data_IF_613257732606
#
_entry.id   IF_613257732606
#
_cell.length_a   1.000
_cell.length_b   1.000
_cell.length_c   1.000
_cell.angle_alpha   90.00
_cell.angle_beta   90.00
_cell.angle_gamma   90.00
#
_symmetry.space_group_name_H-M   'P 1'
#
loop_
_entity.id
_entity.type
_entity.pdbx_description
1 polymer ?
#
# COMPACT_ATOMS: atom_id res chain seq x y z
N UNK A 1 -51.89 15.81 -10.37
CA UNK A 1 -51.52 16.12 -11.80
C UNK A 1 -50.30 16.15 -12.15
N UNK A 2 -48.95 16.62 -11.33
CA UNK A 2 -47.71 16.31 -12.29
C UNK A 2 -46.94 14.68 -12.27
N UNK A 3 -47.47 14.24 -11.57
CA UNK A 3 -47.14 12.99 -11.29
C UNK A 3 -48.30 11.79 -12.25
N UNK A 4 -49.47 12.24 -12.26
CA UNK A 4 -50.34 11.36 -13.84
C UNK A 4 -49.66 11.27 -14.64
N UNK A 5 -49.57 12.92 -15.58
CA UNK A 5 -48.55 13.33 -16.27
C UNK A 5 -47.10 12.51 -16.69
N UNK A 6 -46.53 12.23 -16.08
CA UNK A 6 -45.55 11.04 -15.90
C UNK A 6 -45.58 9.76 -15.69
N UNK A 7 -47.03 9.23 -15.81
CA UNK A 7 -46.95 7.72 -15.66
C UNK A 7 -48.14 7.58 -16.27
N UNK A 8 -49.29 8.69 -17.00
CA UNK A 8 -50.35 8.02 -17.65
C UNK A 8 -50.23 7.65 -19.11
N UNK A 9 -50.21 6.35 -19.48
CA UNK A 9 -49.88 5.69 -20.72
C UNK A 9 -51.27 6.15 -22.01
N UNK A 10 -52.39 7.03 -21.18
CA UNK A 10 -53.18 7.40 -22.17
C UNK A 10 -52.80 9.08 -23.02
N UNK A 11 -52.09 9.37 -22.52
CA UNK A 11 -51.07 10.45 -23.27
C UNK A 11 -50.09 10.44 -24.62
N UNK A 12 -50.19 9.21 -24.57
CA UNK A 12 -49.08 9.07 -25.58
C UNK A 12 -49.67 9.01 -26.82
N UNK A 13 -49.38 10.09 -27.72
CA UNK A 13 -49.66 10.19 -28.91
C UNK A 13 -48.66 9.48 -29.56
N UNK A 14 -48.73 9.04 -31.06
CA UNK A 14 -47.54 7.86 -31.43
C UNK A 14 -46.31 8.62 -31.74
N UNK A 15 -45.77 8.75 -31.52
CA UNK A 15 -43.89 9.26 -32.04
C UNK A 15 -43.24 10.01 -31.58
N UNK A 16 -43.58 10.27 -30.36
CA UNK A 16 -42.92 11.51 -29.85
C UNK A 16 -43.33 11.42 -28.32
N UNK A 17 -42.66 10.81 -27.28
CA UNK A 17 -42.53 11.23 -25.77
C UNK A 17 -41.78 12.49 -25.52
N UNK A 18 -42.70 13.74 -25.68
CA UNK A 18 -42.72 14.91 -24.89
C UNK A 18 -42.24 14.69 -23.50
N UNK A 19 -40.78 15.80 -23.56
CA UNK A 19 -40.25 15.28 -21.80
C UNK A 19 -41.47 16.59 -20.69
N UNK A 20 -41.43 16.13 -19.44
CA UNK A 20 -42.08 16.87 -18.64
C UNK A 20 -41.02 18.14 -18.19
N UNK A 21 -41.74 19.25 -19.02
CA UNK A 21 -40.34 20.23 -18.45
C UNK A 21 -41.13 21.08 -17.12
N UNK A 22 -40.87 21.53 -16.05
CA UNK A 22 -41.09 22.49 -15.11
C UNK A 22 -39.70 23.43 -15.12
N UNK A 23 -40.31 24.71 -15.59
CA UNK A 23 -38.88 26.02 -14.92
C UNK A 23 -39.24 26.92 -14.05
N UNK A 24 -38.73 26.94 -13.09
CA UNK A 24 -38.74 28.02 -12.06
C UNK A 24 -39.62 28.17 -11.01
N UNK A 25 -39.88 26.81 -11.33
CA UNK A 25 -40.89 26.56 -10.06
C UNK A 25 -40.28 26.07 -8.96
N UNK A 26 -41.52 26.68 -7.70
CA UNK A 26 -41.19 25.74 -6.57
C UNK A 26 -42.56 24.77 -6.20
N UNK A 27 -41.96 23.33 -6.16
CA UNK A 27 -42.34 22.42 -5.96
C UNK A 27 -42.89 22.37 -3.81
N UNK A 28 -44.00 22.70 -3.66
CA UNK A 28 -44.11 22.38 -2.00
C UNK A 28 -44.36 21.44 -2.07
N UNK A 29 -44.17 20.31 -0.65
CA UNK A 29 -44.28 18.98 -0.34
C UNK A 29 -43.38 18.51 -0.82
N UNK A 30 -43.56 17.14 -0.43
CA UNK A 30 -42.88 15.92 -1.29
C UNK A 30 -43.56 15.83 -2.66
N UNK A 31 -42.40 15.47 -3.53
CA UNK A 31 -42.30 14.65 -5.19
C UNK A 31 -41.99 13.57 -4.63
N UNK A 32 -43.27 12.65 -4.86
CA UNK A 32 -42.76 10.84 -4.47
C UNK A 32 -43.18 10.29 -5.67
N UNK A 33 -41.91 9.97 -6.51
CA UNK A 33 -42.26 9.04 -7.74
C UNK A 33 -41.50 7.87 -7.21
N UNK A 34 -41.22 7.11 -5.63
CA UNK A 34 -41.31 5.62 -5.50
C UNK A 34 -41.91 5.11 -6.13
N UNK A 35 -40.84 3.69 -6.42
CA UNK A 35 -41.31 2.61 -7.83
C UNK A 35 -42.23 2.99 -8.99
N UNK A 36 -41.89 4.16 -9.15
CA UNK A 36 -42.87 4.29 -10.51
C UNK A 36 -42.55 4.93 -11.35
N UNK A 37 -42.84 4.60 -13.14
CA UNK A 37 -42.59 4.22 -14.43
C UNK A 37 -42.33 5.39 -14.89
N UNK A 38 -42.06 6.40 -14.97
CA UNK A 38 -41.90 7.97 -15.90
C UNK A 38 -41.84 7.37 -17.38
N UNK A 39 -43.18 7.64 -18.10
CA UNK A 39 -42.91 7.16 -19.36
C UNK A 39 -42.49 8.42 -20.40
N UNK A 40 -41.70 9.77 -19.59
CA UNK A 40 -41.50 10.36 -20.30
C UNK A 40 -40.24 11.32 -19.39
N UNK A 41 -39.22 11.48 -20.40
CA UNK A 41 -38.12 12.30 -19.31
C UNK A 41 -38.84 13.42 -18.37
N UNK A 42 -38.31 13.32 -17.35
CA UNK A 42 -38.32 14.53 -15.98
C UNK A 42 -37.21 15.55 -16.18
N UNK A 43 -37.56 16.85 -16.85
CA UNK A 43 -36.32 17.71 -17.30
C UNK A 43 -37.23 18.52 -16.44
N UNK A 44 -36.29 19.24 -14.86
CA UNK A 44 -36.66 20.17 -14.35
C UNK A 44 -35.21 21.37 -14.29
N UNK A 45 -35.71 22.62 -14.38
CA UNK A 45 -34.86 23.57 -14.71
C UNK A 45 -35.02 24.76 -13.99
N UNK A 46 -34.01 25.11 -12.99
CA UNK A 46 -34.11 26.19 -11.77
C UNK A 46 -34.94 26.42 -10.55
N UNK A 47 -35.12 25.32 -10.55
CA UNK A 47 -36.46 24.97 -9.38
C UNK A 47 -36.10 24.56 -8.18
N UNK A 48 -36.79 24.82 -7.42
CA UNK A 48 -36.85 25.03 -5.78
C UNK A 48 -38.00 23.84 -4.87
N UNK A 49 -37.07 22.87 -4.16
CA UNK A 49 -37.98 22.00 -3.63
C UNK A 49 -37.44 22.47 -2.39
N UNK A 50 -39.06 22.00 -1.55
CA UNK A 50 -39.12 22.61 0.06
C UNK A 50 -38.76 20.63 0.81
N UNK A 51 -39.07 19.93 0.22
CA UNK A 51 -39.03 18.36 0.70
C UNK A 51 -37.45 18.01 -0.70
N UNK A 52 -36.99 16.51 0.43
CA UNK A 52 -36.50 15.56 -1.02
C UNK A 52 -37.43 14.98 -2.01
N UNK A 53 -36.23 15.34 -3.45
CA UNK A 53 -36.96 14.29 -4.10
C UNK A 53 -37.28 12.73 -4.12
N UNK A 54 -38.19 12.33 -3.88
CA UNK A 54 -38.49 10.62 -4.11
C UNK A 54 -38.40 10.03 -5.25
N UNK A 55 -36.95 9.03 -5.25
CA UNK A 55 -37.22 7.98 -7.26
C UNK A 55 -36.84 6.94 -6.48
N UNK A 56 -36.81 6.38 -5.75
CA UNK A 56 -36.78 4.88 -5.18
C UNK A 56 -37.30 3.89 -5.46
N UNK A 57 -36.56 3.12 -6.60
CA UNK A 57 -36.83 1.95 -7.19
C UNK A 57 -37.75 2.60 -8.54
N UNK A 58 -37.66 3.87 -8.90
CA UNK A 58 -38.08 4.29 -10.01
C UNK A 58 -37.26 3.67 -11.50
N UNK A 59 -38.34 3.54 -12.28
CA UNK A 59 -38.04 3.39 -13.94
C UNK A 59 -38.07 4.67 -14.46
N UNK A 60 -37.22 5.48 -14.93
CA UNK A 60 -36.72 6.53 -15.99
C UNK A 60 -36.45 6.33 -17.31
N UNK A 61 -36.75 7.42 -18.19
CA UNK A 61 -35.82 7.73 -19.62
C UNK A 61 -34.60 8.76 -18.85
N UNK A 62 -34.83 9.66 -18.93
CA UNK A 62 -33.68 10.57 -17.65
C UNK A 62 -34.81 11.03 -17.35
N UNK A 63 -33.78 11.62 -15.95
CA UNK A 63 -33.98 12.63 -15.22
C UNK A 63 -32.65 14.04 -14.88
N UNK A 64 -33.74 15.20 -15.35
CA UNK A 64 -32.42 16.03 -15.21
C UNK A 64 -32.78 17.23 -14.07
N UNK A 65 -32.02 17.40 -13.38
CA UNK A 65 -32.46 18.59 -11.95
C UNK A 65 -31.06 19.81 -12.90
N UNK A 66 -31.36 20.52 -13.64
CA UNK A 66 -30.51 21.37 -14.13
C UNK A 66 -30.46 22.98 -12.87
N UNK A 67 -29.52 23.02 -12.32
CA UNK A 67 -29.83 24.39 -11.37
C UNK A 67 -30.74 24.73 -10.72
N UNK A 68 -31.04 23.29 -10.11
CA UNK A 68 -32.22 23.14 -8.90
C UNK A 68 -31.96 23.48 -7.92
N UNK A 69 -32.51 23.70 -6.53
CA UNK A 69 -32.05 23.88 -5.10
C UNK A 69 -33.13 22.88 -4.69
N UNK A 70 -32.76 21.53 -3.76
CA UNK A 70 -33.13 21.00 -3.61
C UNK A 70 -32.44 20.02 -1.58
N UNK A 71 -33.54 20.00 -0.77
CA UNK A 71 -32.46 19.29 0.53
C UNK A 71 -32.21 18.01 0.34
N UNK A 72 -32.34 17.22 -0.40
CA UNK A 72 -32.06 15.89 -0.95
C UNK A 72 -32.42 15.45 -2.00
N UNK A 73 -32.02 14.21 -2.42
CA UNK A 73 -32.38 13.07 -3.93
C UNK A 73 -32.83 11.89 -3.04
N UNK A 74 -33.57 11.02 -2.77
CA UNK A 74 -33.92 9.52 -2.81
C UNK A 74 -33.97 8.62 -3.78
N UNK A 75 -32.89 7.84 -4.59
CA UNK A 75 -32.71 7.42 -5.57
C UNK A 75 -32.01 6.27 -5.50
N UNK A 76 -31.97 5.67 -4.41
CA UNK A 76 -31.52 4.22 -4.24
C UNK A 76 -32.25 3.05 -5.54
N UNK A 77 -31.53 2.33 -6.11
CA UNK A 77 -32.32 1.45 -7.04
C UNK A 77 -33.10 2.18 -8.40
N UNK A 78 -32.62 3.35 -8.20
CA UNK A 78 -33.47 4.09 -9.16
C UNK A 78 -32.64 3.47 -10.96
N UNK A 79 -33.35 3.02 -11.91
CA UNK A 79 -33.55 2.59 -13.30
C UNK A 79 -33.23 3.90 -14.06
N UNK A 80 -32.44 4.42 -14.63
CA UNK A 80 -32.74 5.27 -15.78
C UNK A 80 -32.18 4.88 -17.58
N UNK A 81 -32.55 5.03 -17.90
CA UNK A 81 -31.97 4.41 -19.78
C UNK A 81 -31.12 5.43 -20.23
N UNK A 82 -31.19 6.69 -19.60
CA UNK A 82 -30.35 8.02 -20.11
C UNK A 82 -29.57 8.71 -18.78
N UNK A 83 -29.13 9.37 -19.25
CA UNK A 83 -28.90 10.47 -18.08
C UNK A 83 -29.64 10.78 -16.60
N UNK A 84 -28.64 10.88 -16.12
CA UNK A 84 -29.07 11.11 -14.72
C UNK A 84 -28.29 12.54 -14.30
N UNK A 85 -29.07 13.77 -14.19
CA UNK A 85 -28.05 15.04 -14.51
C UNK A 85 -28.32 16.20 -13.47
N UNK A 86 -27.56 16.40 -12.63
CA UNK A 86 -28.05 17.58 -11.21
C UNK A 86 -26.87 18.70 -11.83
N UNK A 87 -26.56 18.99 -12.92
CA UNK A 87 -25.53 20.28 -13.66
C UNK A 87 -26.11 21.29 -13.01
N UNK A 88 -25.14 22.18 -11.85
CA UNK A 88 -25.41 23.19 -11.19
C UNK A 88 -26.18 23.29 -10.27
N UNK A 89 -26.38 22.26 -10.13
CA UNK A 89 -27.72 21.69 -8.80
C UNK A 89 -27.31 22.06 -7.41
N UNK A 90 -27.75 22.72 -6.65
CA UNK A 90 -27.77 22.45 -5.15
C UNK A 90 -28.45 21.72 -4.34
N UNK A 91 -27.77 21.39 -3.36
CA UNK A 91 -28.06 20.20 -2.76
C UNK A 91 -27.63 20.27 -0.88
N UNK A 92 -28.70 20.94 -0.32
CA UNK A 92 -28.25 21.03 0.89
C UNK A 92 -28.93 20.98 2.01
N UNK A 93 -28.20 20.42 3.02
CA UNK A 93 -28.87 19.42 4.35
C UNK A 93 -29.20 17.85 4.26
N UNK A 94 -29.21 17.27 2.96
CA UNK A 94 -29.31 15.69 2.72
C UNK A 94 -28.40 15.69 1.52
N UNK A 95 -28.69 14.06 1.26
CA UNK A 95 -27.36 13.40 0.15
C UNK A 95 -27.94 13.36 -0.98
N UNK A 96 -27.19 12.90 -1.96
CA UNK A 96 -27.96 12.21 -3.29
C UNK A 96 -27.76 10.91 -3.08
N UNK A 97 -28.58 9.91 -2.89
CA UNK A 97 -28.79 8.63 -2.77
C UNK A 97 -29.16 7.63 -3.73
N UNK A 98 -28.16 6.72 -4.07
CA UNK A 98 -27.98 6.32 -5.10
C UNK A 98 -27.72 4.40 -4.84
N UNK A 99 -27.70 4.08 -4.09
CA UNK A 99 -27.30 2.85 -3.48
C UNK A 99 -27.60 2.06 -4.88
N UNK A 100 -27.07 1.24 -4.99
CA UNK A 100 -27.45 -0.01 -6.63
C UNK A 100 -28.63 0.57 -7.62
N UNK A 101 -28.86 1.92 -7.85
CA UNK A 101 -29.18 2.82 -8.63
C UNK A 101 -27.94 2.17 -10.14
N UNK A 102 -28.86 1.85 -11.52
CA UNK A 102 -28.25 1.87 -12.74
C UNK A 102 -28.38 3.16 -13.68
N UNK A 103 -27.18 3.69 -14.21
CA UNK A 103 -27.80 4.68 -14.94
C UNK A 103 -27.46 4.35 -16.49
N UNK A 104 -28.06 4.07 -17.28
CA UNK A 104 -28.44 3.58 -18.68
C UNK A 104 -27.09 5.03 -19.09
N UNK A 105 -27.25 6.23 -18.73
CA UNK A 105 -26.61 7.17 -19.85
C UNK A 105 -25.27 7.93 -18.72
N UNK A 106 -24.92 8.86 -18.91
CA UNK A 106 -24.06 9.79 -17.78
C UNK A 106 -24.61 10.02 -16.71
N UNK A 107 -23.44 10.06 -15.59
CA UNK A 107 -24.33 10.72 -14.09
C UNK A 107 -23.70 12.11 -14.02
N UNK A 108 -24.30 13.25 -13.90
CA UNK A 108 -23.76 14.63 -13.96
C UNK A 108 -23.96 15.53 -12.67
N UNK A 109 -22.67 15.73 -12.16
CA UNK A 109 -22.45 16.86 -11.11
C UNK A 109 -21.98 17.91 -11.49
N UNK A 110 -21.82 18.31 -12.68
CA UNK A 110 -20.95 19.62 -13.45
C UNK A 110 -21.47 20.86 -12.68
N UNK A 111 -20.57 21.61 -11.77
CA UNK A 111 -21.11 22.96 -11.05
C UNK A 111 -21.64 22.69 -10.20
N UNK A 112 -22.35 21.86 -9.88
CA UNK A 112 -23.26 21.32 -8.37
C UNK A 112 -22.28 21.27 -7.28
N UNK A 113 -23.67 22.09 -6.05
CA UNK A 113 -22.65 22.21 -5.09
C UNK A 113 -23.59 20.69 -4.15
N UNK A 114 -22.80 20.09 -3.48
CA UNK A 114 -23.28 19.07 -2.18
C UNK A 114 -22.89 19.51 -0.93
N UNK A 115 -23.70 20.05 -0.11
CA UNK A 115 -23.86 20.39 1.32
C UNK A 115 -23.97 19.62 2.52
N UNK A 116 -23.23 18.25 2.77
CA UNK A 116 -24.00 17.55 4.20
C UNK A 116 -22.66 17.33 5.11
N UNK A 117 -21.76 18.41 5.72
CA UNK A 117 -20.69 17.98 5.97
C UNK A 117 -20.95 16.78 7.67
N UNK A 118 -20.35 15.66 7.56
CA UNK A 118 -20.60 15.03 8.53
C UNK A 118 -21.03 13.59 7.94
N UNK A 119 -21.95 13.95 7.04
CA UNK A 119 -23.07 12.73 6.13
C UNK A 119 -22.07 12.65 5.03
N UNK A 120 -23.07 12.21 4.08
CA UNK A 120 -22.94 11.48 2.40
C UNK A 120 -23.15 13.01 2.23
N UNK A 121 -22.19 13.35 0.94
CA UNK A 121 -22.80 14.19 -0.14
C UNK A 121 -22.91 13.62 -1.05
N UNK A 122 -22.75 12.28 -1.58
CA UNK A 122 -23.11 11.48 -2.46
C UNK A 122 -22.76 9.82 -1.82
N UNK A 123 -24.01 9.37 -1.77
CA UNK A 123 -24.43 7.65 -1.18
C UNK A 123 -24.57 6.88 -1.96
N UNK A 124 -23.32 6.44 -3.19
CA UNK A 124 -23.35 5.54 -4.55
C UNK A 124 -23.35 3.99 -4.40
N UNK A 125 -23.12 3.57 -3.07
CA UNK A 125 -22.17 2.42 -3.05
C UNK A 125 -23.28 0.98 -4.06
N UNK A 126 -22.74 0.48 -4.88
CA UNK A 126 -23.20 -0.82 -5.82
C UNK A 126 -23.81 0.09 -6.79
N UNK A 127 -23.38 1.28 -7.23
CA UNK A 127 -23.66 2.34 -8.16
C UNK A 127 -23.52 1.73 -9.33
N UNK A 128 -24.01 1.47 -10.78
CA UNK A 128 -23.88 1.27 -12.39
C UNK A 128 -24.10 2.80 -12.98
N UNK A 129 -23.01 2.94 -13.75
CA UNK A 129 -23.15 4.03 -14.64
C UNK A 129 -22.57 3.16 -15.72
N UNK A 130 -23.45 3.36 -17.29
CA UNK A 130 -22.92 2.40 -18.28
C UNK A 130 -21.90 3.26 -18.76
N UNK A 131 -21.90 4.73 -18.87
CA UNK A 131 -21.03 5.89 -19.70
C UNK A 131 -20.51 6.57 -18.62
N UNK A 132 -19.89 7.61 -18.42
CA UNK A 132 -19.52 8.47 -17.56
C UNK A 132 -20.11 9.34 -16.74
N UNK A 133 -19.07 9.43 -15.52
CA UNK A 133 -19.34 10.12 -14.23
C UNK A 133 -18.75 11.40 -14.37
N UNK A 134 -19.07 12.20 -14.30
CA UNK A 134 -18.54 13.87 -14.26
C UNK A 134 -18.79 14.73 -13.77
N UNK A 135 -17.94 15.54 -12.27
CA UNK A 135 -17.84 15.82 -11.12
C UNK A 135 -17.06 17.08 -11.42
N UNK A 136 -17.35 17.94 -12.15
CA UNK A 136 -16.38 19.00 -13.19
C UNK A 136 -16.90 20.28 -12.68
N UNK A 137 -16.01 21.00 -13.43
CA UNK A 137 -15.94 22.67 -13.37
C UNK A 137 -16.68 23.66 -12.19
N UNK A 138 -16.29 23.40 -11.12
CA UNK A 138 -16.43 23.67 -9.66
C UNK A 138 -17.26 22.98 -9.18
N UNK A 139 -17.50 21.69 -9.47
CA UNK A 139 -18.55 21.02 -8.29
C UNK A 139 -17.66 21.07 -7.15
N UNK A 140 -18.17 21.02 -5.62
CA UNK A 140 -17.77 21.25 -4.64
C UNK A 140 -19.09 19.90 -3.68
N UNK A 141 -18.83 19.34 -2.74
CA UNK A 141 -18.81 18.33 -2.04
C UNK A 141 -18.41 18.76 -0.62
N UNK A 142 -18.93 18.68 -0.24
CA UNK A 142 -19.24 18.99 1.29
C UNK A 142 -19.43 18.23 2.45
N UNK A 143 -18.97 16.81 2.62
CA UNK A 143 -19.24 15.48 3.20
C UNK A 143 -18.55 14.04 2.31
N UNK A 144 -18.81 13.10 2.61
CA UNK A 144 -17.97 12.15 1.96
C UNK A 144 -19.02 11.73 0.59
N UNK A 145 -18.77 11.19 -0.26
CA UNK A 145 -19.02 10.92 -1.73
C UNK A 145 -18.40 8.96 -1.17
N UNK A 146 -19.46 8.07 -1.35
CA UNK A 146 -19.13 7.06 -1.17
C UNK A 146 -19.82 6.17 -1.99
N UNK A 147 -18.54 5.24 -3.02
CA UNK A 147 -19.01 4.80 -4.32
C UNK A 147 -17.96 3.41 -4.04
N UNK A 148 -18.55 2.49 -2.65
CA UNK A 148 -17.87 1.48 -2.67
C UNK A 148 -18.81 0.46 -3.41
N UNK A 149 -17.60 -0.28 -4.35
CA UNK A 149 -18.11 -1.49 -5.53
C UNK A 149 -19.34 -0.58 -7.04
N UNK A 150 -18.81 0.16 -6.67
CA UNK A 150 -19.37 1.02 -7.73
C UNK A 150 -18.46 0.85 -9.04
N UNK A 151 -19.18 0.85 -10.34
CA UNK A 151 -18.78 0.51 -12.02
C UNK A 151 -19.39 1.90 -12.82
N UNK A 152 -18.20 2.45 -12.99
CA UNK A 152 -18.16 3.82 -14.25
C UNK A 152 -18.04 2.80 -15.64
N UNK A 153 -18.71 2.46 -16.57
CA UNK A 153 -17.97 2.37 -17.79
C UNK A 153 -17.15 2.84 -18.67
N UNK A 154 -17.81 4.32 -18.42
CA UNK A 154 -16.44 4.76 -19.49
C UNK A 154 -15.76 6.02 -18.31
N UNK A 155 -15.66 6.93 -17.96
CA UNK A 155 -14.45 7.69 -17.62
C UNK A 155 -15.11 8.41 -16.38
N UNK A 156 -14.58 8.77 -15.32
CA UNK A 156 -14.65 9.32 -13.89
C UNK A 156 -13.50 10.49 -13.66
N UNK A 157 -14.20 12.00 -13.84
CA UNK A 157 -13.44 12.98 -14.09
C UNK A 157 -13.92 13.83 -12.90
N UNK A 158 -13.36 14.46 -11.87
CA UNK A 158 -12.97 15.14 -10.60
C UNK A 158 -12.09 16.37 -11.11
N UNK A 159 -12.28 16.83 -12.40
CA UNK A 159 -11.60 17.81 -12.46
C UNK A 159 -11.93 19.33 -12.13
N UNK A 160 -11.08 20.10 -11.27
CA UNK A 160 -11.53 21.22 -10.68
C UNK A 160 -12.08 21.12 -9.74
N UNK A 161 -12.80 19.64 -9.14
CA UNK A 161 -13.87 19.66 -8.57
C UNK A 161 -12.91 19.72 -6.65
N UNK A 162 -13.96 20.28 -5.73
CA UNK A 162 -13.51 20.27 -4.59
C UNK A 162 -13.90 19.92 -3.39
N UNK A 163 -13.31 18.43 -2.78
CA UNK A 163 -13.91 17.27 -2.10
C UNK A 163 -13.47 18.23 -0.36
N UNK A 164 -14.40 17.94 0.64
CA UNK A 164 -13.74 18.12 2.04
C UNK A 164 -14.81 17.40 2.85
N UNK A 165 -14.23 16.33 3.49
CA UNK A 165 -14.69 15.91 4.64
C UNK A 165 -13.25 15.60 5.42
N UNK A 166 -13.01 16.15 6.35
CA UNK A 166 -11.61 16.55 7.18
C UNK A 166 -11.90 15.15 8.46
N UNK A 167 -10.53 14.88 8.20
CA UNK A 167 -10.07 13.54 9.32
C UNK A 167 -11.30 12.32 8.78
N UNK A 168 -11.53 12.15 7.83
CA UNK A 168 -12.22 11.38 7.58
C UNK A 168 -11.91 11.13 5.65
N UNK A 169 -12.54 10.11 5.26
CA UNK A 169 -12.81 9.93 3.94
C UNK A 169 -13.44 11.07 2.79
N UNK A 170 -13.00 12.01 2.28
CA UNK A 170 -14.08 12.56 1.41
C UNK A 170 -14.33 12.21 0.03
N UNK A 171 -13.66 10.96 -0.71
CA UNK A 171 -14.18 10.29 -1.50
C UNK A 171 -13.92 8.48 -1.14
N UNK A 172 -14.64 7.48 -1.05
CA UNK A 172 -14.19 6.19 -0.77
C UNK A 172 -14.46 5.65 -1.62
N UNK A 173 -13.85 5.06 -2.82
CA UNK A 173 -14.34 4.32 -3.99
C UNK A 173 -13.07 3.03 -3.76
N UNK A 174 -13.76 2.15 -2.68
CA UNK A 174 -13.11 1.16 -2.37
C UNK A 174 -13.71 0.00 -2.97
N UNK A 175 -12.72 -0.27 -4.25
CA UNK A 175 -13.45 -1.44 -5.32
C UNK A 175 -14.41 -0.84 -6.36
N UNK A 176 -13.76 0.36 -6.20
CA UNK A 176 -14.60 1.29 -7.74
C UNK A 176 -13.50 0.19 -9.02
N UNK A 177 -14.63 0.12 -10.29
CA UNK A 177 -14.24 -0.01 -11.18
C UNK A 177 -14.57 1.29 -12.32
N UNK A 178 -13.65 1.17 -12.85
CA UNK A 178 -13.35 2.42 -13.88
C UNK A 178 -13.42 1.87 -15.27
N UNK A 179 -13.98 2.08 -16.21
CA UNK A 179 -13.67 1.05 -17.39
C UNK A 179 -12.91 2.31 -18.45
N UNK A 180 -12.95 3.37 -18.28
CA UNK A 180 -11.54 3.65 -19.42
C UNK A 180 -10.19 4.13 -18.00
N UNK A 181 -10.79 5.88 -18.38
CA UNK A 181 -9.80 7.02 -17.17
C UNK A 181 -10.48 7.40 -16.26
N UNK A 182 -9.72 7.51 -15.11
CA UNK A 182 -10.29 8.32 -13.35
C UNK A 182 -9.49 9.72 -13.65
N UNK A 183 -9.46 10.54 -13.49
CA UNK A 183 -9.28 12.28 -14.12
C UNK A 183 -9.07 13.09 -12.92
N UNK A 184 -8.21 13.43 -11.52
CA UNK A 184 -8.04 14.26 -10.88
C UNK A 184 -7.24 15.61 -11.47
N UNK A 185 -7.22 15.95 -11.83
CA UNK A 185 -6.66 17.48 -12.69
C UNK A 185 -7.43 18.37 -12.37
N UNK A 186 -6.40 19.83 -13.33
CA UNK A 186 -7.19 20.88 -13.19
C UNK A 186 -7.52 21.78 -12.11
N UNK A 187 -6.40 21.96 -10.66
CA UNK A 187 -6.89 21.59 -9.49
C UNK A 187 -7.54 21.61 -8.85
N UNK A 188 -7.87 20.31 -8.99
CA UNK A 188 -8.35 19.49 -7.81
C UNK A 188 -7.96 19.46 -6.43
N UNK A 189 -8.97 19.48 -5.58
CA UNK A 189 -8.50 19.45 -4.19
C UNK A 189 -9.22 18.68 -3.42
N UNK A 190 -8.72 17.79 -2.47
CA UNK A 190 -8.99 16.73 -1.43
C UNK A 190 -8.48 17.23 0.06
N UNK A 191 -10.03 17.63 0.53
CA UNK A 191 -9.11 17.48 2.27
C UNK A 191 -10.04 16.44 3.10
N UNK A 192 -9.19 15.13 3.86
CA UNK A 192 -9.43 14.10 3.74
C UNK A 192 -9.25 13.26 2.93
N UNK A 193 -9.04 11.99 3.04
CA UNK A 193 -8.59 10.59 2.41
C UNK A 193 -9.43 10.20 1.19
N UNK A 194 -8.35 10.51 0.18
CA UNK A 194 -8.77 9.77 -1.30
C UNK A 194 -8.93 8.58 -1.41
N UNK A 195 -9.56 7.76 -1.10
CA UNK A 195 -9.36 6.32 -0.72
C UNK A 195 -9.75 5.47 -1.82
N UNK A 196 -9.09 4.73 -2.78
CA UNK A 196 -9.33 3.42 -4.04
C UNK A 196 -8.61 2.58 -4.12
N UNK A 197 -8.66 1.88 -2.79
CA UNK A 197 -8.54 0.49 -2.03
C UNK A 197 -9.51 -0.35 -2.84
N UNK A 198 -8.18 -1.48 -3.81
CA UNK A 198 -8.87 -2.65 -4.60
C UNK A 198 -9.64 -1.90 -5.79
N UNK A 199 -9.38 -0.55 -6.00
CA UNK A 199 -9.91 0.00 -7.62
C UNK A 199 -9.40 -0.39 -8.38
N UNK A 200 -10.29 -0.90 -9.73
CA UNK A 200 -9.45 -1.06 -11.00
C UNK A 200 -9.79 0.10 -12.00
N UNK A 201 -8.82 0.67 -12.30
CA UNK A 201 -8.95 2.09 -13.16
C UNK A 201 -8.24 0.69 -14.91
N UNK A 202 -9.10 0.81 -15.93
CA UNK A 202 -8.72 0.22 -16.86
C UNK A 202 -7.68 0.71 -17.83
N UNK A 203 -7.99 2.27 -17.67
CA UNK A 203 -7.15 3.02 -18.35
C UNK A 203 -6.24 3.79 -17.62
N UNK A 204 -5.98 4.92 -17.40
CA UNK A 204 -5.67 6.33 -16.94
C UNK A 204 -6.06 6.81 -15.25
N UNK A 205 -5.35 6.42 -14.50
CA UNK A 205 -5.70 7.00 -13.10
C UNK A 205 -5.04 8.52 -13.20
N UNK A 206 -5.40 9.81 -12.90
CA UNK A 206 -4.23 11.08 -12.96
C UNK A 206 -4.08 11.29 -12.16
N UNK A 207 -3.40 12.14 -11.38
CA UNK A 207 -3.56 13.12 -10.37
C UNK A 207 -2.75 14.00 -10.64
N UNK A 208 -2.87 15.17 -11.41
CA UNK A 208 -2.06 16.10 -11.77
C UNK A 208 -2.31 17.79 -11.67
N UNK A 209 -1.38 18.21 -10.82
CA UNK A 209 -2.09 19.03 -10.33
C UNK A 209 -2.93 19.52 -9.14
N UNK A 210 -3.38 18.38 -8.44
CA UNK A 210 -4.03 17.72 -7.57
C UNK A 210 -3.51 18.22 -6.08
N UNK A 211 -3.96 18.75 -5.24
CA UNK A 211 -3.91 18.83 -3.83
C UNK A 211 -4.27 18.09 -2.71
N UNK A 212 -3.91 17.46 -2.07
CA UNK A 212 -4.19 16.10 -1.53
C UNK A 212 -3.76 16.52 0.07
N UNK A 213 -5.21 17.18 0.97
CA UNK A 213 -4.73 16.97 2.08
C UNK A 213 -5.42 16.23 3.54
N UNK A 214 -5.02 15.58 4.15
CA UNK A 214 -5.42 14.48 5.72
C UNK A 214 -4.23 14.57 6.27
N UNK A 215 -4.41 15.31 7.29
CA UNK A 215 -3.07 15.66 8.71
C UNK A 215 -3.30 14.54 9.27
N UNK A 216 -2.03 14.46 9.99
CA UNK A 216 -2.04 13.10 10.86
C UNK A 216 -2.86 11.60 9.82
N UNK A 217 -3.65 11.33 9.07
CA UNK A 217 -4.34 10.52 8.24
C UNK A 217 -3.08 10.07 7.13
N UNK A 218 -3.93 9.35 5.94
CA UNK A 218 -3.60 9.38 4.77
C UNK A 218 -4.74 9.89 3.54
N UNK A 219 -3.32 10.78 2.79
CA UNK A 219 -3.97 11.77 2.06
C UNK A 219 -4.66 10.68 0.68
N UNK A 220 -3.53 9.79 0.39
CA UNK A 220 -3.88 9.25 -0.88
C UNK A 220 -4.16 7.62 -0.72
N UNK A 221 -5.06 6.76 -0.59
CA UNK A 221 -4.59 5.22 -0.62
C UNK A 221 -5.37 4.42 -2.32
N UNK A 222 -4.30 3.78 -2.47
CA UNK A 222 -4.79 2.80 -3.66
C UNK A 222 -3.75 1.32 -3.77
N UNK A 223 -4.35 0.66 -2.24
CA UNK A 223 -3.96 -0.31 -1.83
C UNK A 223 -4.33 -1.14 -3.05
N UNK A 224 -3.68 -2.61 -3.08
CA UNK A 224 -4.14 -3.47 -4.44
C UNK A 224 -5.12 -2.82 -5.10
N UNK A 225 -5.01 -1.80 -5.43
CA UNK A 225 -5.44 -1.12 -7.32
C UNK A 225 -4.97 -1.81 -7.87
N UNK A 226 -5.67 -1.11 -9.45
CA UNK A 226 -5.03 -1.66 -10.93
C UNK A 226 -5.05 -0.30 -11.65
N UNK A 227 -4.32 0.02 -12.38
CA UNK A 227 -4.14 0.70 -13.62
C UNK A 227 -2.90 0.38 -14.14
N UNK A 228 -3.84 1.04 -15.92
CA UNK A 228 -2.51 0.48 -16.81
C UNK A 228 -1.52 1.73 -16.92
N UNK A 229 -2.07 2.89 -16.60
CA UNK A 229 -1.46 4.31 -16.02
C UNK A 229 -1.48 4.96 -14.68
N UNK A 230 -0.77 5.62 -14.41
CA UNK A 230 -0.49 5.84 -13.12
C UNK A 230 0.31 7.16 -13.11
N UNK A 231 -0.35 8.10 -13.11
CA UNK A 231 0.13 10.03 -12.89
C UNK A 231 0.13 10.32 -11.84
N UNK A 232 1.35 10.93 -11.43
CA UNK A 232 1.19 11.04 -9.77
C UNK A 232 1.93 12.53 -9.74
N UNK A 233 1.61 13.80 -10.43
CA UNK A 233 2.28 14.85 -10.34
C UNK A 233 1.70 15.84 -9.58
N UNK A 234 1.42 15.92 -8.20
CA UNK A 234 0.60 17.07 -7.59
C UNK A 234 0.92 18.56 -7.41
N UNK A 235 0.40 19.04 -7.14
CA UNK A 235 0.52 20.56 -7.09
C UNK A 235 1.81 21.03 -5.66
N UNK A 236 1.34 20.21 -4.52
CA UNK A 236 2.53 20.46 -3.48
C UNK A 236 2.72 19.17 -3.13
N UNK A 237 3.86 18.69 -2.48
CA UNK A 237 3.78 17.32 -1.71
C UNK A 237 2.77 17.00 -0.67
N UNK A 238 1.90 15.86 -0.48
CA UNK A 238 0.51 15.82 -0.43
C UNK A 238 0.75 15.90 1.62
N UNK A 239 -0.30 16.01 2.03
CA UNK A 239 -0.38 16.53 3.46
C UNK A 239 -0.91 15.13 4.12
N UNK A 240 -0.05 14.25 4.78
CA UNK A 240 -0.30 12.89 4.89
C UNK A 240 0.10 11.61 4.19
N UNK A 241 -0.19 10.55 4.80
CA UNK A 241 0.63 9.43 3.93
C UNK A 241 -0.10 9.04 2.75
N UNK A 242 0.52 8.14 1.62
CA UNK A 242 0.30 7.65 0.65
C UNK A 242 0.43 6.47 0.35
N UNK A 243 -0.53 5.57 0.39
CA UNK A 243 -0.34 3.99 0.37
C UNK A 243 -0.66 3.40 -1.31
N UNK A 244 0.26 2.78 -1.47
CA UNK A 244 0.54 2.11 -2.81
C UNK A 244 0.93 0.66 -2.94
N UNK A 245 0.54 -0.03 -1.47
CA UNK A 245 0.97 -1.23 -1.09
C UNK A 245 -0.30 -1.97 -2.26
N UNK A 246 0.50 -3.10 -2.72
CA UNK A 246 0.08 -4.26 -3.50
C UNK A 246 -0.12 -3.37 -4.67
N UNK A 247 -0.26 -2.10 -4.91
CA UNK A 247 -1.18 -2.03 -6.46
C UNK A 247 -0.09 -2.39 -7.37
N UNK A 248 -1.07 -2.28 -8.24
CA UNK A 248 -0.10 -2.38 -9.87
C UNK A 248 -0.55 -1.87 -10.64
N UNK A 249 0.43 -0.93 -11.55
CA UNK A 249 0.73 -0.09 -13.15
C UNK A 249 1.28 -0.84 -13.76
N UNK A 250 0.91 -0.48 -14.61
CA UNK A 250 1.63 -0.78 -16.36
C UNK A 250 2.70 0.02 -16.55
N UNK A 251 2.65 1.46 -16.30
CA UNK A 251 3.45 2.58 -16.60
C UNK A 251 3.15 3.33 -15.26
N UNK A 252 3.95 3.99 -14.46
CA UNK A 252 4.01 5.00 -13.58
C UNK A 252 4.58 6.30 -13.91
N UNK A 253 4.59 7.55 -13.55
CA UNK A 253 4.68 8.45 -14.09
C UNK A 253 4.91 9.47 -12.88
N UNK A 254 5.97 10.19 -12.43
CA UNK A 254 6.46 10.38 -11.13
C UNK A 254 6.85 11.73 -11.12
N UNK A 255 6.63 12.69 -10.38
CA UNK A 255 7.46 14.06 -10.24
C UNK A 255 8.35 14.36 -9.29
N UNK A 256 9.77 14.49 -8.96
CA UNK A 256 10.34 14.43 -7.54
C UNK A 256 10.39 15.21 -6.57
N UNK A 257 9.67 16.64 -7.32
CA UNK A 257 9.35 17.48 -6.19
C UNK A 257 7.93 17.52 -5.34
N UNK A 258 7.70 16.57 -5.45
CA UNK A 258 5.97 16.53 -5.21
C UNK A 258 5.40 15.19 -4.44
N UNK A 259 6.70 14.71 -4.39
CA UNK A 259 6.48 13.13 -3.21
C UNK A 259 6.44 13.28 -1.79
N UNK A 260 5.10 12.25 -1.37
CA UNK A 260 5.19 12.55 -0.05
C UNK A 260 6.44 12.20 0.58
N UNK A 261 6.49 12.53 1.72
CA UNK A 261 7.34 12.90 2.90
C UNK A 261 6.94 10.98 3.65
N UNK A 262 5.73 10.31 3.76
CA UNK A 262 5.46 9.37 3.84
C UNK A 262 4.46 8.16 3.03
N UNK A 263 5.26 7.43 2.48
CA UNK A 263 5.23 6.39 1.74
C UNK A 263 4.82 4.85 1.42
N UNK A 264 3.57 3.80 1.97
CA UNK A 264 3.88 2.85 1.66
C UNK A 264 3.80 2.08 0.05
N UNK A 265 4.83 1.35 0.07
CA UNK A 265 5.43 0.74 -1.29
C UNK A 265 5.90 -0.42 -1.42
N UNK A 266 5.35 -1.52 -0.31
CA UNK A 266 5.36 -2.33 0.10
C UNK A 266 4.58 -3.08 -1.40
N UNK A 267 5.19 -4.11 -2.31
CA UNK A 267 4.15 -4.76 -3.19
C UNK A 267 3.61 -4.23 -4.16
N UNK A 268 4.15 -2.96 -4.10
CA UNK A 268 3.85 -2.02 -5.40
C UNK A 268 4.58 -2.59 -6.88
N UNK A 269 4.22 -2.59 -7.83
CA UNK A 269 4.76 -3.06 -8.91
C UNK A 269 4.26 -2.15 -10.41
N UNK A 270 5.15 -1.79 -11.25
CA UNK A 270 5.57 -1.31 -12.06
C UNK A 270 5.80 -1.26 -13.05
N UNK A 271 6.05 -1.60 -14.39
CA UNK A 271 6.48 -1.97 -15.41
C UNK A 271 7.64 -0.88 -16.04
N UNK A 272 7.09 0.61 -16.18
CA UNK A 272 7.90 1.87 -17.01
C UNK A 272 7.46 2.27 -15.84
N UNK A 273 8.97 3.19 -15.76
CA UNK A 273 8.81 4.57 -15.48
C UNK A 273 8.84 5.69 -16.18
N UNK A 274 7.98 6.89 -16.74
CA UNK A 274 7.74 7.62 -17.33
C UNK A 274 8.35 8.50 -17.54
N UNK A 275 8.81 8.89 -16.31
CA UNK A 275 9.63 10.28 -15.78
C UNK A 275 11.23 10.24 -16.01
N UNK A 276 12.41 10.17 -17.22
CA UNK A 276 14.05 9.85 -17.26
C UNK A 276 14.60 11.03 -16.74
N UNK A 277 13.92 11.73 -16.73
CA UNK A 277 14.62 13.00 -16.02
C UNK A 277 14.86 12.82 -14.53
N UNK A 278 14.34 11.95 -14.09
CA UNK A 278 14.80 12.23 -12.46
C UNK A 278 15.59 11.05 -12.15
N UNK A 279 16.85 11.70 -11.34
CA UNK A 279 18.26 10.41 -11.01
C UNK A 279 17.46 9.40 -10.32
N UNK A 280 18.24 8.70 -10.46
CA UNK A 280 18.13 6.92 -9.67
C UNK A 280 18.90 7.39 -8.41
N UNK A 281 19.62 8.21 -7.84
CA UNK A 281 19.68 8.57 -6.74
C UNK A 281 18.06 9.28 -5.99
N UNK A 282 17.87 10.23 -6.45
CA UNK A 282 16.25 10.42 -6.25
C UNK A 282 15.43 9.31 -6.11
N UNK A 283 15.23 8.47 -7.04
CA UNK A 283 14.82 7.36 -6.55
C UNK A 283 14.94 6.18 -5.67
N UNK A 284 16.15 6.44 -5.19
CA UNK A 284 16.64 5.59 -4.13
C UNK A 284 16.38 6.25 -2.93
N UNK A 285 16.56 7.46 -2.72
CA UNK A 285 15.74 8.67 -1.90
C UNK A 285 14.33 8.25 -1.38
N UNK A 286 13.42 8.42 -2.29
CA UNK A 286 12.19 7.88 -2.32
C UNK A 286 11.42 6.37 -1.55
N UNK A 287 12.28 5.32 -2.11
CA UNK A 287 12.24 4.29 -1.50
C UNK A 287 12.70 4.10 0.26
N UNK A 288 13.44 4.94 0.63
CA UNK A 288 14.23 4.93 2.04
C UNK A 288 12.76 5.74 3.22
N UNK A 289 11.88 6.48 2.34
CA UNK A 289 10.59 7.50 3.00
C UNK A 289 9.67 5.86 3.33
N UNK A 290 9.48 4.57 3.39
CA UNK A 290 8.95 3.48 3.49
C UNK A 290 8.70 3.26 5.04
N UNK A 291 7.78 3.63 5.97
CA UNK A 291 8.01 3.77 7.05
C UNK A 291 8.42 2.38 7.98
N UNK A 292 8.05 0.89 7.34
CA UNK A 292 8.62 -0.26 8.48
C UNK A 292 10.11 -0.37 7.73
N UNK A 293 10.95 0.78 6.70
CA UNK A 293 12.13 0.48 6.02
C UNK A 293 12.43 -0.50 5.69
N UNK A 294 13.62 -1.31 5.50
CA UNK A 294 14.01 -1.85 4.05
C UNK A 294 12.81 -2.72 3.79
N UNK A 295 12.65 -2.55 2.58
CA UNK A 295 11.46 -3.45 1.62
C UNK A 295 12.38 -3.86 0.35
N UNK A 296 13.43 -5.23 0.84
CA UNK A 296 13.96 -5.48 -0.51
C UNK A 296 12.89 -5.84 -1.81
N UNK A 297 12.22 -5.97 -1.91
CA UNK A 297 11.08 -5.66 -3.18
C UNK A 297 11.17 -4.61 -3.76
N UNK A 298 10.59 -3.89 -3.44
CA UNK A 298 10.52 -2.31 -3.83
C UNK A 298 11.81 -2.15 -4.99
N UNK A 299 13.22 -2.28 -4.43
CA UNK A 299 14.61 -2.10 -5.13
C UNK A 299 14.50 -3.24 -6.35
N UNK A 300 13.93 -4.40 -5.99
CA UNK A 300 13.81 -5.46 -6.91
C UNK A 300 13.10 -4.88 -8.40
N UNK A 301 11.95 -4.07 -8.10
CA UNK A 301 11.02 -3.61 -9.45
C UNK A 301 11.56 -2.89 -9.58
N UNK A 302 12.54 -1.29 -8.86
CA UNK A 302 12.77 -0.83 -9.85
C UNK A 302 14.03 -0.41 -10.30
N UNK A 303 14.68 -1.91 -9.82
CA UNK A 303 15.77 -2.37 -11.24
C UNK A 303 15.37 -3.42 -12.29
N UNK A 304 14.42 -3.67 -12.26
CA UNK A 304 13.51 -4.46 -13.48
C UNK A 304 13.18 -3.42 -14.25
N UNK A 305 12.32 -2.06 -13.54
CA UNK A 305 11.94 -1.22 -14.90
C UNK A 305 13.07 -0.88 -15.70
N UNK A 306 14.13 -0.01 -14.89
CA UNK A 306 15.67 0.59 -15.12
C UNK A 306 16.11 -0.69 -16.28
N UNK A 307 15.84 -2.29 -16.03
CA UNK A 307 16.55 -2.83 -16.89
C UNK A 307 15.68 -2.71 -18.35
N UNK A 308 14.40 -2.67 -17.91
CA UNK A 308 13.37 -3.40 -18.84
C UNK A 308 13.43 -1.27 -20.50
N UNK A 309 13.59 -0.36 -19.59
CA UNK A 309 13.71 0.76 -20.09
C UNK A 309 15.52 0.85 -21.03
N UNK A 310 16.40 -0.28 -20.46
CA UNK A 310 18.06 -0.28 -21.47
C UNK A 310 18.43 0.24 -20.50
N UNK A 311 18.19 0.87 -19.43
CA UNK A 311 19.11 1.69 -18.71
C UNK A 311 20.03 0.85 -17.34
N UNK A 312 20.80 -0.20 -17.84
CA UNK A 312 21.52 -1.21 -17.26
C UNK A 312 22.33 -0.51 -16.29
N UNK A 313 23.30 0.50 -16.45
CA UNK A 313 24.12 1.00 -15.45
C UNK A 313 23.15 1.78 -14.35
N UNK A 314 22.07 2.14 -14.53
CA UNK A 314 20.79 2.70 -13.34
C UNK A 314 20.43 1.57 -12.60
N UNK A 315 20.09 0.15 -13.17
CA UNK A 315 19.89 -1.01 -12.43
C UNK A 315 20.57 -1.39 -12.15
N UNK A 316 21.70 -1.64 -12.07
CA UNK A 316 23.29 -2.15 -11.44
C UNK A 316 23.50 -1.45 -10.33
N UNK A 317 23.23 0.15 -10.10
CA UNK A 317 23.49 1.35 -9.27
C UNK A 317 22.22 0.60 -8.54
N UNK A 318 20.97 0.39 -8.33
CA UNK A 318 19.97 0.12 -7.74
C UNK A 318 20.39 -1.21 -7.07
N UNK A 319 20.93 -2.17 -7.79
CA UNK A 319 20.90 -3.32 -7.15
C UNK A 319 22.35 -3.39 -5.94
N UNK A 320 23.27 -2.54 -6.24
CA UNK A 320 24.58 -2.20 -5.43
C UNK A 320 23.82 -1.92 -4.35
N UNK A 321 23.05 -0.43 -4.33
CA UNK A 321 22.17 -0.03 -3.66
C UNK A 321 21.24 -0.93 -2.50
N UNK A 322 20.79 -1.71 -2.88
CA UNK A 322 19.84 -2.81 -2.23
C UNK A 322 21.04 -3.70 -1.33
N UNK A 323 22.25 -3.93 -1.40
CA UNK A 323 23.50 -5.05 -1.52
C UNK A 323 23.69 -4.17 0.22
N UNK A 324 24.22 -3.06 -0.02
CA UNK A 324 24.85 -2.23 0.73
C UNK A 324 23.83 -2.13 1.95
N UNK A 325 22.09 -1.57 1.48
CA UNK A 325 21.18 -1.54 2.70
C UNK A 325 21.07 -2.99 3.52
N UNK A 326 20.93 -3.91 2.88
CA UNK A 326 20.93 -5.56 3.39
C UNK A 326 21.98 -5.58 4.54
N UNK A 327 23.24 -4.86 4.23
CA UNK A 327 24.34 -5.42 4.85
C UNK A 327 24.12 -4.02 6.22
N UNK A 328 23.60 -3.16 5.54
CA UNK A 328 24.08 -1.78 7.44
C UNK A 328 22.70 -2.52 8.27
N UNK A 329 21.59 -3.30 7.87
CA UNK A 329 20.58 -3.15 8.53
C UNK A 329 20.78 -5.15 9.31
N UNK A 330 21.93 -5.57 9.61
CA UNK A 330 22.47 -6.50 9.68
C UNK A 330 22.79 -5.90 11.38
N UNK A 331 21.81 -6.27 12.40
CA UNK A 331 22.32 -6.12 13.78
C UNK A 331 23.62 -6.42 14.16
N UNK A 332 24.48 -5.70 15.35
CA UNK A 332 25.75 -6.04 15.78
C UNK A 332 26.18 -7.19 15.88
N UNK A 333 24.85 -7.93 16.79
CA UNK A 333 25.31 -9.41 16.75
C UNK A 333 25.38 -10.24 15.56
N UNK A 334 25.16 -10.02 14.42
CA UNK A 334 25.05 -10.68 12.77
C UNK A 334 26.37 -10.69 12.67
N UNK A 335 27.03 -9.29 12.84
CA UNK A 335 28.21 -8.70 12.16
C UNK A 335 29.54 -9.67 12.54
N UNK A 336 29.14 -10.00 14.81
CA UNK A 336 30.32 -10.33 15.40
C UNK A 336 30.00 -11.86 15.08
N UNK A 337 29.16 -12.37 14.88
CA UNK A 337 28.93 -13.73 14.47
C UNK A 337 29.21 -14.15 13.26
N UNK A 338 29.03 -13.66 11.88
CA UNK A 338 29.66 -13.50 10.84
C UNK A 338 31.29 -13.49 10.37
N UNK A 339 31.55 -12.73 11.41
CA UNK A 339 33.38 -12.18 11.60
C UNK A 339 34.11 -13.50 12.59
N UNK A 340 32.92 -14.24 13.42
CA UNK A 340 33.51 -15.36 14.15
C UNK A 340 33.43 -16.65 13.42
N UNK A 341 32.34 -16.56 12.42
CA UNK A 341 32.73 -17.79 11.34
C UNK A 341 33.63 -17.61 10.13
N UNK A 342 33.72 -16.58 9.81
CA UNK A 342 35.26 -16.38 8.80
C UNK A 342 36.36 -16.13 9.44
N UNK A 343 37.04 -16.38 11.14
CA UNK A 343 37.73 -16.65 11.20
C UNK A 343 38.33 -18.22 11.22
N UNK A 344 36.68 -18.77 11.89
CA UNK A 344 37.01 -20.33 11.94
C UNK A 344 36.79 -21.10 11.06
N UNK A 345 35.75 -21.09 10.11
CA UNK A 345 35.47 -22.01 9.30
C UNK A 345 35.08 -21.36 7.66
N UNK A 346 35.52 -20.13 7.33
CA UNK A 346 35.36 -19.60 6.32
C UNK A 346 34.17 -19.45 5.76
N UNK A 347 33.01 -19.60 6.28
CA UNK A 347 31.27 -19.83 5.81
C UNK A 347 31.79 -21.19 5.27
N UNK A 348 32.53 -22.10 5.71
CA UNK A 348 32.10 -23.69 5.34
C UNK A 348 33.13 -23.80 4.19
N UNK A 349 33.52 -22.88 3.86
CA UNK A 349 34.06 -23.58 2.89
C UNK A 349 36.01 -23.84 2.84
N UNK A 350 36.51 -23.09 4.10
CA UNK A 350 37.78 -23.90 4.42
C UNK A 350 37.56 -24.05 6.02
N UNK A 351 37.18 -25.44 5.77
CA UNK A 351 36.81 -26.39 7.26
C UNK A 351 38.12 -26.57 7.70
N UNK A 352 39.22 -27.04 7.08
CA UNK A 352 40.78 -27.10 7.65
C UNK A 352 41.53 -26.13 8.20
N UNK A 353 40.64 -24.85 8.22
CA UNK A 353 41.61 -23.90 9.38
C UNK A 353 40.80 -23.95 10.73
N UNK A 354 39.73 -24.41 10.78
CA UNK A 354 39.58 -25.35 11.98
C UNK A 354 39.83 -25.92 12.85
N UNK A 355 40.80 -27.20 11.66
CA UNK A 355 42.04 -27.80 12.18
C UNK A 355 42.99 -27.09 12.52
N UNK A 356 43.79 -26.20 12.29
CA UNK A 356 44.53 -25.52 12.57
C UNK A 356 44.16 -24.49 13.72
N UNK A 357 43.34 -23.71 14.35
CA UNK A 357 43.10 -23.38 15.31
C UNK A 357 42.85 -24.48 16.65
N UNK A 358 42.31 -25.62 16.57
CA UNK A 358 42.09 -26.95 16.82
C UNK A 358 43.90 -27.02 17.41
N UNK A 359 44.71 -27.17 16.80
CA UNK A 359 45.85 -28.30 16.38
C UNK A 359 46.98 -26.68 17.50
N UNK A 360 46.53 -25.55 16.83
CA UNK A 360 46.87 -24.20 18.00
C UNK A 360 46.61 -24.01 19.33
N UNK A 361 45.60 -24.62 19.57
CA UNK A 361 44.56 -24.29 20.98
C UNK A 361 45.28 -25.75 21.48
N UNK A 362 45.34 -26.78 21.37
CA UNK A 362 46.30 -28.09 21.72
C UNK A 362 47.54 -27.31 22.26
N UNK A 363 48.44 -27.07 21.03
CA UNK A 363 49.58 -26.94 21.66
C UNK A 363 49.98 -25.75 22.44
N UNK A 364 49.00 -24.66 22.64
CA UNK A 364 49.04 -23.80 23.68
C UNK A 364 48.53 -24.38 25.16
N UNK A 365 47.31 -25.21 25.14
CA UNK A 365 46.93 -25.61 26.46
C UNK A 365 48.44 -26.59 26.59
N UNK A 366 48.67 -27.77 26.09
CA UNK A 366 49.70 -28.76 26.34
C UNK A 366 50.94 -27.30 27.12
N UNK A 367 51.19 -26.54 26.42
CA UNK A 367 52.35 -25.35 27.36
C UNK A 367 52.02 -24.80 28.89
N UNK A 368 51.11 -24.54 28.45
CA UNK A 368 50.23 -23.93 30.05
C UNK A 368 50.13 -24.82 31.14
N UNK A 369 49.51 -26.26 30.08
CA UNK A 369 49.42 -27.40 31.34
C UNK A 369 50.37 -27.96 32.21
N UNK A 370 51.54 -28.04 30.77
CA UNK A 370 52.79 -28.82 31.59
C UNK A 370 53.86 -27.93 32.38
N UNK A 371 53.33 -26.07 32.84
CA UNK A 371 54.11 -25.42 33.29
C UNK A 371 53.18 -25.45 34.33
N UNK A 372 51.82 -25.35 34.27
CA UNK A 372 51.06 -26.05 35.79
C UNK A 372 51.06 -26.98 36.43
N UNK A 373 51.71 -28.14 36.08
CA UNK A 373 52.74 -29.52 36.73
C UNK A 373 53.52 -29.64 37.01
N UNK A 374 53.31 -29.50 38.50
CA UNK A 374 52.96 -30.35 39.51
C UNK A 374 52.11 -29.59 40.48
N UNK A 375 52.47 -28.38 40.33
CA UNK A 375 51.86 -27.53 41.53
C UNK A 375 50.82 -27.30 41.52
N UNK A 376 49.86 -26.86 40.37
CA UNK A 376 48.40 -26.47 40.36
C UNK A 376 47.99 -26.93 39.45
N UNK A 377 48.46 -28.51 39.87
CA UNK A 377 47.20 -29.11 38.92
C UNK A 377 46.47 -30.75 39.86
N UNK A 378 45.67 -29.98 40.65
CA UNK A 378 45.25 -31.31 42.14
C UNK A 378 44.80 -33.04 41.55
N UNK A 379 45.13 -33.86 42.21
CA UNK A 379 44.52 -34.95 41.98
C UNK A 379 43.04 -35.04 42.15
N UNK A 380 41.92 -36.01 41.74
CA UNK A 380 40.61 -35.69 42.14
C UNK A 380 40.15 -37.17 43.10
N UNK A 381 41.35 -38.13 43.05
CA UNK A 381 41.34 -39.42 43.34
C UNK A 381 42.57 -39.60 44.06
N UNK A 382 42.94 -40.93 45.05
CA UNK A 382 43.63 -41.65 45.23
C UNK A 382 44.36 -42.47 44.57
N UNK A 383 43.49 -42.69 43.16
CA UNK A 383 44.82 -43.36 41.95
C UNK A 383 44.02 -42.95 40.74
N UNK A 384 45.43 -42.32 40.47
CA UNK A 384 44.64 -41.21 39.30
C UNK A 384 45.89 -41.50 37.83
N UNK A 385 45.20 -41.90 36.69
CA UNK A 385 46.24 -41.48 35.63
C UNK A 385 47.76 -40.66 35.77
N UNK A 386 48.67 -40.94 35.70
CA UNK A 386 50.14 -39.93 34.90
C UNK A 386 49.44 -38.78 34.23
N UNK A 387 49.70 -37.75 34.78
CA UNK A 387 49.21 -36.59 33.96
C UNK A 387 49.83 -36.14 32.81
N UNK A 388 49.40 -36.12 31.62
CA UNK A 388 49.75 -35.95 30.56
C UNK A 388 49.05 -34.70 30.03
N UNK A 389 50.15 -33.18 29.48
CA UNK A 389 49.52 -32.11 29.31
C UNK A 389 49.17 -32.09 28.22
N UNK A 390 49.07 -32.84 27.25
CA UNK A 390 48.75 -33.14 25.61
C UNK A 390 46.96 -33.86 26.01
N UNK A 391 47.13 -34.94 26.56
CA UNK A 391 46.27 -35.77 26.79
C UNK A 391 45.25 -34.76 27.20
N UNK A 392 45.49 -34.23 28.44
CA UNK A 392 44.39 -33.01 29.54
C UNK A 392 44.12 -32.06 28.52
N UNK A 393 45.06 -31.39 27.81
CA UNK A 393 44.22 -30.38 26.92
C UNK A 393 43.34 -31.19 25.56
N UNK A 394 43.69 -32.08 24.90
CA UNK A 394 42.92 -32.69 23.79
C UNK A 394 41.16 -32.99 24.50
N UNK A 395 40.96 -33.66 25.92
CA UNK A 395 40.24 -33.95 26.46
C UNK A 395 39.24 -32.92 27.26
N UNK A 396 40.13 -31.41 27.25
CA UNK A 396 39.50 -29.62 27.74
C UNK A 396 38.99 -29.38 26.75
N UNK A 397 39.90 -29.35 25.41
CA UNK A 397 39.10 -29.11 23.75
C UNK A 397 38.11 -29.42 23.34
N UNK A 398 38.09 -30.75 23.20
CA UNK A 398 37.24 -32.06 22.35
C UNK A 398 36.14 -32.65 23.22
N UNK A 399 34.97 -31.50 23.45
CA UNK A 399 33.95 -31.49 23.88
C UNK A 399 33.47 -33.30 24.07
N UNK A 400 33.76 -34.19 22.98
CA UNK A 400 33.12 -35.51 22.45
C UNK A 400 34.02 -36.33 23.28
N UNK A 401 35.41 -36.39 22.82
CA UNK A 401 36.25 -37.60 23.85
C UNK A 401 36.47 -36.98 24.94
N UNK A 402 36.88 -38.29 25.92
CA UNK A 402 37.01 -38.63 27.39
C UNK A 402 38.00 -39.22 27.37
N UNK A 403 39.03 -38.47 27.71
CA UNK A 403 40.74 -39.46 28.01
C UNK A 403 40.81 -39.99 29.55
N UNK A 404 40.12 -39.28 29.95
CA UNK A 404 39.76 -39.55 31.41
C UNK A 404 41.08 -38.46 32.25
N UNK A 405 41.12 -37.89 31.63
CA UNK A 405 42.98 -36.48 32.04
C UNK A 405 41.63 -35.82 32.65
N UNK A 406 40.90 -35.18 32.23
CA UNK A 406 40.16 -33.87 32.81
C UNK A 406 39.42 -34.24 34.01
N UNK A 407 38.92 -35.48 34.36
CA UNK A 407 38.21 -35.92 35.45
C UNK A 407 39.14 -36.14 36.36
N UNK A 408 40.00 -36.43 36.44
CA UNK A 408 41.32 -37.12 37.59
C UNK A 408 42.10 -35.98 37.66
N UNK A 409 41.98 -34.68 37.14
CA UNK A 409 43.30 -33.72 37.25
C UNK A 409 42.02 -32.27 37.62
N UNK A 410 42.16 -31.79 38.96
CA UNK A 410 41.78 -30.45 38.43
C UNK A 410 42.53 -29.36 38.93
N UNK A 411 42.38 -28.53 37.70
CA UNK A 411 43.28 -27.15 37.79
C UNK A 411 42.70 -26.16 38.59
N UNK A 412 44.16 -25.55 39.22
CA UNK A 412 43.84 -23.96 40.08
C UNK A 412 44.60 -23.23 39.68
N UNK A 413 44.16 -21.91 40.35
CA UNK A 413 44.72 -20.69 39.94
C UNK A 413 44.07 -20.13 38.58
N UNK A 414 45.67 -19.70 37.71
CA UNK A 414 45.42 -19.23 36.27
C UNK A 414 45.23 -20.78 35.38
N UNK A 415 45.40 -22.20 35.90
CA UNK A 415 45.68 -22.99 35.13
C UNK A 415 43.82 -23.51 35.13
N UNK A 416 42.82 -23.15 35.82
CA UNK A 416 41.66 -23.22 36.03
C UNK A 416 40.45 -22.32 34.82
N UNK A 417 41.31 -21.12 34.87
CA UNK A 417 40.56 -20.03 33.75
C UNK A 417 41.05 -20.42 32.26
N UNK A 418 42.35 -20.88 31.89
CA UNK A 418 42.88 -21.52 30.76
C UNK A 418 42.06 -23.09 30.59
N UNK A 419 41.36 -23.54 31.58
CA UNK A 419 40.71 -24.70 31.34
C UNK A 419 39.39 -24.17 30.61
N UNK A 420 38.66 -23.76 31.33
CA UNK A 420 37.09 -22.81 30.76
C UNK A 420 37.42 -22.18 29.84
N UNK A 421 38.59 -21.28 29.11
CA UNK A 421 38.72 -20.38 28.08
C UNK A 421 38.69 -21.66 26.98
N UNK A 422 39.92 -22.46 27.09
CA UNK A 422 39.61 -24.34 26.15
C UNK A 422 38.58 -24.65 25.95
N UNK A 423 37.88 -25.10 27.11
CA UNK A 423 36.75 -25.72 26.79
C UNK A 423 35.43 -24.95 25.93
N UNK A 424 35.11 -23.67 26.12
CA UNK A 424 34.83 -22.50 25.62
C UNK A 424 34.97 -22.34 23.99
N UNK A 425 35.98 -22.53 24.24
CA UNK A 425 36.06 -22.36 22.68
C UNK A 425 36.23 -24.07 21.84
N UNK A 426 36.41 -24.89 22.21
CA UNK A 426 36.27 -26.42 22.07
C UNK A 426 34.70 -26.27 21.40
N UNK A 427 33.82 -25.70 22.37
CA UNK A 427 32.49 -25.64 21.81
C UNK A 427 31.65 -24.91 21.05
N UNK A 428 32.60 -23.59 20.45
CA UNK A 428 32.56 -22.65 19.63
C UNK A 428 32.94 -23.14 18.47
N UNK A 429 34.31 -23.78 18.51
CA UNK A 429 34.70 -24.26 16.89
C UNK A 429 34.03 -25.90 16.95
N UNK A 430 33.54 -26.86 17.13
CA UNK A 430 32.60 -27.79 17.19
C UNK A 430 31.15 -27.39 16.33
N UNK A 431 30.49 -26.24 16.92
CA UNK A 431 29.19 -25.88 16.97
C UNK A 431 29.40 -24.95 15.46
N UNK A 432 31.04 -24.02 15.17
CA UNK A 432 31.02 -23.36 13.74
C UNK A 432 31.50 -24.74 12.69
N UNK A 433 32.01 -25.76 12.88
CA UNK A 433 32.36 -26.85 12.37
C UNK A 433 30.64 -27.46 11.55
N UNK A 434 30.05 -27.95 12.70
CA UNK A 434 29.09 -28.17 12.27
C UNK A 434 27.89 -27.59 11.22
N UNK A 435 27.29 -25.94 11.35
CA UNK A 435 27.14 -25.19 10.63
C UNK A 435 27.73 -25.00 9.53
N UNK A 436 29.06 -25.28 9.54
CA UNK A 436 29.94 -25.21 8.29
C UNK A 436 29.26 -26.41 7.27
N UNK A 437 29.34 -27.65 7.89
CA UNK A 437 29.10 -29.01 6.81
C UNK A 437 27.98 -28.54 6.75
N UNK A 438 26.71 -28.78 7.74
CA UNK A 438 25.13 -28.77 7.00
C UNK A 438 24.59 -26.97 5.99
N UNK A 439 25.75 -26.38 6.04
CA UNK A 439 25.45 -25.35 4.70
C UNK A 439 25.95 -25.69 3.77
N UNK A 440 26.82 -27.03 3.48
CA UNK A 440 27.19 -27.94 2.25
C UNK A 440 26.69 -28.32 2.00
N UNK A 441 25.41 -29.69 2.67
CA UNK A 441 24.79 -30.51 2.04
C UNK A 441 23.47 -29.77 1.91
N UNK A 442 22.79 -28.64 2.41
CA UNK A 442 21.46 -27.70 1.76
C UNK A 442 22.03 -27.12 0.30
N UNK A 443 22.75 -27.77 -0.48
CA UNK A 443 23.09 -27.41 -1.86
C UNK A 443 22.96 -28.22 -2.89
N UNK A 444 23.04 -29.13 -2.35
CA UNK A 444 22.24 -30.71 -2.98
C UNK A 444 20.95 -30.55 -3.26
#
# INVERSE_FOLDING_TARGET
MLIDVLTDERTISAGRRKAVRLRGVRVVGSLDLESATLLRPLLLQDCYFDQPLILHEANALAVRLLGCHLPGVAANQLRTRDDLDFTKTTINGGAVHLRGAHIGGGLWFTGSELHNPGGFAIFGNLLTVEHSMFCRNGFIARGEIRLRSASIGSQFSLNGASLSNPDKAALDGSRLHVGKDMFCKDRFTCEGELNLDGALVDGTLLLREATLRNAGGTAFSFRSGRARTMGFQLQEPPLGAVVLTNAQVEEFDDESETWPEVIWLRGFKYDTLRNETISVRSRLNWLTRHPDGFAPGTYDNLATAYKQAGQAEAARRVAIAKHWRRRRELKLPGKLWNWLLYLTVGYGYRTWLAGLWLAGLLLVGAAVFADAYPSDMLQASTTVPAFQPLAYSLDVLLPVVDLGQQRSWLPQRGAQVWSWAMTAAGWVLATAVIAGIGNVMRRE
#
